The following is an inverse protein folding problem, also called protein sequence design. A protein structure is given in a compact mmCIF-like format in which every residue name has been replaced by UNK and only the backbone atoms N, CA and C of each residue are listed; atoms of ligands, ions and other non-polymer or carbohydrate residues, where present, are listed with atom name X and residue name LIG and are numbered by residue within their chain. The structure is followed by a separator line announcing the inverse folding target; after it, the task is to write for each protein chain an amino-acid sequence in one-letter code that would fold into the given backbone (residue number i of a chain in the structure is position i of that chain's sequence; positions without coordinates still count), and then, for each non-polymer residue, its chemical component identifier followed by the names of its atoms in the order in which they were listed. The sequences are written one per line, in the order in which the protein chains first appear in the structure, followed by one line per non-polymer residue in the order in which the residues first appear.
data_IF_337957933165
#
_entry.id   IF_337957933165
#
_cell.length_a   1.000
_cell.length_b   1.000
_cell.length_c   1.000
_cell.angle_alpha   90.00
_cell.angle_beta   90.00
_cell.angle_gamma   90.00
#
_symmetry.space_group_name_H-M   'P 1'
#
loop_
_entity.id
_entity.type
_entity.pdbx_description
1 polymer ?
#
# COMPACT_ATOMS: atom_id res chain seq x y z
N UNK A 1 -3.52 7.53 11.65
CA UNK A 1 -3.57 8.78 11.71
C UNK A 1 -3.18 9.66 10.67
N UNK A 2 -3.61 10.95 10.38
CA UNK A 2 -3.30 11.69 9.56
C UNK A 2 -1.76 11.26 9.09
N UNK A 3 -0.95 11.27 9.76
CA UNK A 3 0.56 11.53 9.34
C UNK A 3 0.66 10.33 8.97
N UNK A 4 0.36 9.10 9.28
CA UNK A 4 0.41 7.76 8.91
C UNK A 4 -0.13 7.39 7.34
N UNK A 5 -1.56 8.20 7.35
CA UNK A 5 -1.66 7.97 6.08
C UNK A 5 -0.88 8.84 4.63
N UNK A 6 -0.62 10.13 5.31
CA UNK A 6 -0.04 10.88 4.29
C UNK A 6 1.46 10.03 4.21
N UNK A 7 2.06 9.31 5.16
CA UNK A 7 3.64 8.64 4.57
C UNK A 7 3.35 7.70 4.15
N UNK A 8 2.63 6.86 4.28
CA UNK A 8 2.21 5.86 3.35
C UNK A 8 1.82 6.26 1.77
N UNK A 9 1.26 7.18 1.55
CA UNK A 9 0.59 7.42 0.36
C UNK A 9 2.17 7.85 -0.32
N UNK A 10 2.41 9.14 0.31
CA UNK A 10 3.99 9.58 -0.33
C UNK A 10 4.94 8.30 -0.21
N UNK A 11 5.04 7.16 0.08
CA UNK A 11 6.14 6.29 0.01
C UNK A 11 5.28 5.57 -1.64
N UNK A 12 4.27 5.00 -1.43
CA UNK A 12 3.52 4.85 -2.96
C UNK A 12 3.91 5.59 -3.71
N UNK A 13 3.63 6.93 -3.90
CA UNK A 13 3.70 7.73 -4.59
C UNK A 13 5.54 7.84 -5.44
N UNK A 14 5.95 7.69 -4.65
CA UNK A 14 7.50 7.23 -4.78
C UNK A 14 7.81 5.97 -5.39
N UNK A 15 7.60 4.95 -4.42
CA UNK A 15 8.41 3.86 -5.14
C UNK A 15 8.03 3.24 -6.29
N UNK A 16 5.84 3.25 -6.23
CA UNK A 16 5.69 2.82 -7.14
C UNK A 16 5.99 2.91 -8.95
N UNK A 17 6.38 4.00 -9.02
CA UNK A 17 7.05 4.22 -10.43
C UNK A 17 8.72 3.51 -10.71
N UNK A 18 8.80 3.53 -9.67
CA UNK A 18 10.24 2.94 -9.79
C UNK A 18 10.54 1.42 -9.70
N UNK A 19 9.46 0.80 -9.32
CA UNK A 19 9.37 -0.76 -9.48
C UNK A 19 9.82 -1.33 -10.69
N UNK A 20 10.32 -2.24 -10.67
CA UNK A 20 10.49 -2.47 -11.88
C UNK A 20 9.65 -4.22 -12.20
N UNK A 21 8.64 -4.54 -12.97
CA UNK A 21 8.29 -5.53 -13.42
C UNK A 21 8.09 -6.63 -12.23
N UNK A 22 7.34 -7.37 -11.83
CA UNK A 22 7.60 -8.44 -10.04
C UNK A 22 8.40 -7.61 -9.05
N UNK A 23 8.45 -6.84 -9.40
CA UNK A 23 8.80 -6.27 -8.04
C UNK A 23 7.35 -5.94 -6.73
N UNK A 24 7.92 -6.41 -5.58
CA UNK A 24 7.10 -6.41 -4.47
C UNK A 24 7.21 -5.18 -3.50
N UNK A 25 5.68 -4.41 -2.97
CA UNK A 25 6.31 -3.73 -1.95
C UNK A 25 5.60 -4.71 -0.80
N UNK A 26 5.60 -4.55 0.26
CA UNK A 26 5.23 -5.48 1.54
C UNK A 26 4.51 -3.93 2.56
N UNK A 27 3.55 -3.91 2.55
CA UNK A 27 2.94 -2.33 3.58
C UNK A 27 2.11 -3.58 4.97
N UNK A 28 3.02 -3.12 6.22
CA UNK A 28 2.47 -3.25 7.56
C UNK A 28 1.04 -2.56 7.73
N UNK A 29 0.62 -3.27 8.47
CA UNK A 29 -0.38 -2.34 9.59
C UNK A 29 -1.79 -1.61 8.65
N UNK A 30 -1.36 -2.57 7.54
CA UNK A 30 -2.71 -2.78 6.11
C UNK A 30 -3.97 -2.86 6.72
N UNK A 31 -4.82 -3.67 7.42
CA UNK A 31 -5.64 -4.16 7.75
C UNK A 31 -6.20 -4.01 9.54
N UNK A 32 -5.27 -3.18 10.18
CA UNK A 32 -5.14 -2.67 11.33
C UNK A 32 -6.12 -1.43 11.71
N UNK A 33 -7.18 -2.44 12.24
CA UNK A 33 -8.58 -1.87 13.10
C UNK A 33 -7.48 -0.25 14.19
N UNK A 34 -6.16 -0.51 14.73
CA UNK A 34 -5.07 1.16 15.19
C UNK A 34 -5.25 2.01 14.03
N UNK A 35 -5.05 1.48 13.02
CA UNK A 35 -4.36 2.47 11.97
C UNK A 35 -5.05 2.79 11.15
N UNK A 36 -6.34 2.89 10.52
CA UNK A 36 -7.18 2.42 9.74
C UNK A 36 -6.53 3.87 8.54
N UNK A 37 -5.61 4.52 8.46
CA UNK A 37 -4.97 5.60 7.44
C UNK A 37 -4.63 4.73 6.70
N UNK A 38 -3.48 3.77 7.15
CA UNK A 38 -2.75 2.93 6.49
C UNK A 38 -4.15 1.74 4.93
N UNK A 39 -4.92 1.38 5.15
CA UNK A 39 -5.49 0.95 3.98
C UNK A 39 -6.04 2.21 3.54
N UNK A 40 -6.97 3.17 3.86
CA UNK A 40 -7.44 4.16 2.76
C UNK A 40 -6.15 4.74 2.11
N UNK A 41 -4.61 4.85 2.68
CA UNK A 41 -4.08 5.27 1.45
C UNK A 41 -3.84 4.61 0.73
N UNK A 42 -3.77 3.03 0.85
CA UNK A 42 -3.33 2.16 0.04
C UNK A 42 -4.57 2.30 -1.40
N UNK A 43 -6.11 2.08 -1.01
CA UNK A 43 -6.99 2.28 -1.39
C UNK A 43 -7.03 2.85 -2.81
N UNK A 44 -7.00 4.53 -1.66
CA UNK A 44 -7.06 5.30 -2.73
C UNK A 44 -5.36 5.23 -3.98
N UNK A 45 -4.22 5.24 -2.98
CA UNK A 45 -3.58 5.20 -4.73
C UNK A 45 -3.46 4.51 -5.68
N UNK A 46 -4.00 2.75 -5.09
CA UNK A 46 -4.29 1.82 -5.95
C UNK A 46 -5.78 1.71 -6.99
N UNK A 47 -6.57 2.55 -6.65
CA UNK A 47 -7.80 2.57 -7.16
C UNK A 47 -8.12 2.86 -8.27
N UNK A 48 -6.86 3.26 -9.43
CA UNK A 48 -6.47 4.07 -10.54
C UNK A 48 -5.56 2.86 -11.48
N UNK A 49 -5.07 1.59 -10.36
CA UNK A 49 -3.47 0.99 -10.94
C UNK A 49 -4.51 -0.81 -11.03
N UNK A 50 -3.50 -1.22 -12.01
CA UNK A 50 -3.99 -2.28 -12.43
C UNK A 50 -3.88 -3.39 -11.52
N UNK A 51 -3.00 -3.13 -10.73
CA UNK A 51 -2.48 -3.88 -9.62
C UNK A 51 -3.17 -3.97 -8.31
N UNK A 52 -3.53 -5.16 -7.24
CA UNK A 52 -4.25 -5.12 -6.49
C UNK A 52 -3.42 -5.52 -5.08
N UNK A 53 -3.42 -4.55 -4.03
CA UNK A 53 -3.32 -5.60 -2.61
C UNK A 53 -3.44 -6.96 -2.77
N UNK A 54 -2.57 -7.66 -2.10
CA UNK A 54 -2.55 -8.91 -1.77
C UNK A 54 -2.26 -9.08 0.02
N UNK A 55 -3.84 -9.64 0.38
CA UNK A 55 -3.49 -9.47 1.41
C UNK A 55 -2.50 -11.33 2.39
N UNK A 56 -1.49 -10.70 2.87
CA UNK A 56 -0.05 -11.85 3.14
C UNK A 56 -0.50 -12.22 4.54
N UNK A 57 -0.99 -11.34 5.38
CA UNK A 57 -1.29 -11.87 6.38
C UNK A 57 -2.75 -11.11 7.08
N UNK A 58 -2.58 -11.15 8.41
CA UNK A 58 -4.16 -10.18 9.16
C UNK A 58 -3.80 -8.76 8.84
N UNK A 59 -2.76 -8.24 9.00
CA UNK A 59 -2.12 -7.11 8.86
C UNK A 59 -1.84 -6.35 7.64
N UNK A 60 -1.08 -7.24 6.93
CA UNK A 60 0.01 -7.47 5.82
C UNK A 60 -0.39 -6.81 4.55
N UNK A 61 -0.35 -6.34 3.60
CA UNK A 61 -0.58 -6.82 2.25
C UNK A 61 0.60 -6.60 1.57
N UNK A 62 0.75 -6.86 0.09
CA UNK A 62 1.83 -7.09 -0.76
C UNK A 62 1.11 -6.53 -2.01
N UNK A 63 1.85 -5.63 -2.78
CA UNK A 63 1.86 -5.12 -4.23
C UNK A 63 2.60 -5.52 -4.92
N UNK A 64 2.44 -6.11 -6.10
CA UNK A 64 3.39 -7.04 -6.89
C UNK A 64 3.42 -6.41 -8.17
N UNK A 65 4.25 -5.70 -8.59
CA UNK A 65 4.24 -4.81 -10.15
C UNK A 65 3.75 -5.81 -11.45
N UNK A 66 3.06 -5.39 -11.71
CA UNK A 66 2.52 -6.07 -13.09
C UNK A 66 3.34 -5.65 -14.28
#
# INVERSE_FOLDING_TARGET
DADLYRSVKDCLEFFYPRMVKGGIIVIDDYDSWAWPGVKKAVSEFMADKKEYPVITTEIQCAIIKL
#
